data_IF_098897759588
#
_entry.id   IF_098897759588
#
_cell.length_a   1.000
_cell.length_b   1.000
_cell.length_c   1.000
_cell.angle_alpha   90.00
_cell.angle_beta   90.00
_cell.angle_gamma   90.00
#
_symmetry.space_group_name_H-M   'P 1'
#
loop_
_entity.id
_entity.type
_entity.pdbx_description
1 polymer ?
#
# COMPACT_ATOMS: atom_id res chain seq x y z
N UNK A 1 -4.50 0.06 -7.51
CA UNK A 1 -3.29 -1.00 -6.75
C UNK A 1 -3.98 -2.13 -6.53
N UNK A 2 -3.49 -3.11 -6.45
CA UNK A 2 -4.39 -4.53 -5.63
C UNK A 2 -4.22 -4.04 -4.53
N UNK A 3 -5.01 -4.60 -3.42
CA UNK A 3 -5.03 -4.76 -2.13
C UNK A 3 -3.79 -6.15 -1.37
N UNK A 4 -3.16 -5.94 -0.70
CA UNK A 4 -2.81 -7.56 0.07
C UNK A 4 -3.03 -7.69 1.45
N UNK A 5 -3.54 -8.84 1.51
CA UNK A 5 -3.89 -9.15 2.97
C UNK A 5 -3.15 -9.75 4.03
N UNK A 6 -2.81 -9.71 5.14
CA UNK A 6 -1.78 -11.01 5.71
C UNK A 6 -2.18 -11.95 5.58
N UNK A 7 -3.38 -12.16 5.91
CA UNK A 7 -4.74 -13.15 6.22
C UNK A 7 -6.19 -13.34 5.40
N UNK A 8 -6.65 -14.37 5.20
CA UNK A 8 -8.20 -14.10 4.84
C UNK A 8 -9.04 -13.41 5.76
N UNK A 9 -9.05 -13.48 7.17
CA UNK A 9 -9.59 -13.01 8.40
C UNK A 9 -9.45 -11.14 8.13
N UNK A 10 -7.77 -11.16 8.19
CA UNK A 10 -7.42 -9.43 7.62
C UNK A 10 -8.35 -9.25 6.49
N UNK A 11 -8.51 -9.61 5.09
CA UNK A 11 -8.86 -9.10 4.33
C UNK A 11 -10.74 -9.30 4.37
N UNK A 12 -11.45 -9.83 5.04
CA UNK A 12 -13.01 -10.15 5.31
C UNK A 12 -13.13 -8.86 6.40
N UNK A 13 -12.27 -8.22 7.44
CA UNK A 13 -12.30 -6.94 8.72
C UNK A 13 -12.03 -5.76 7.73
N UNK A 14 -10.97 -5.68 7.08
CA UNK A 14 -10.68 -4.75 6.25
C UNK A 14 -12.10 -3.89 4.98
N UNK A 15 -12.62 -5.04 4.61
CA UNK A 15 -13.60 -5.13 3.85
C UNK A 15 -14.94 -4.00 4.57
N UNK A 16 -14.71 -5.00 5.69
CA UNK A 16 -15.99 -4.43 6.67
C UNK A 16 -15.62 -3.05 6.85
N UNK A 17 -14.43 -2.47 7.23
CA UNK A 17 -13.97 -0.93 7.45
C UNK A 17 -14.13 -0.53 6.54
N UNK A 18 -13.74 -0.79 5.15
CA UNK A 18 -14.18 0.10 3.89
C UNK A 18 -15.40 0.44 3.55
N UNK A 19 -16.77 -0.47 3.85
CA UNK A 19 -17.83 -0.51 4.05
C UNK A 19 -18.55 0.61 4.68
N UNK A 20 -18.27 0.53 6.03
CA UNK A 20 -18.29 1.87 7.17
C UNK A 20 -18.22 2.73 6.64
N UNK A 21 -16.83 3.28 6.28
CA UNK A 21 -16.54 4.24 5.95
C UNK A 21 -17.19 4.51 5.01
N UNK A 22 -17.21 3.95 3.66
CA UNK A 22 -18.07 4.52 2.47
C UNK A 22 -19.58 4.88 3.06
N UNK A 23 -20.14 4.64 3.90
CA UNK A 23 -21.55 4.67 4.31
C UNK A 23 -21.31 6.11 5.79
N UNK A 24 -20.51 6.70 5.35
CA UNK A 24 -20.08 8.12 6.23
C UNK A 24 -19.80 7.90 7.46
N UNK A 25 -19.89 6.74 8.20
CA UNK A 25 -19.63 6.42 9.42
C UNK A 25 -18.33 6.26 10.14
N UNK A 26 -17.57 6.00 9.81
CA UNK A 26 -16.17 6.11 9.97
C UNK A 26 -15.15 6.90 9.23
N UNK A 27 -14.30 7.86 10.13
CA UNK A 27 -13.52 8.54 9.09
C UNK A 27 -12.63 8.00 8.88
N UNK A 28 -11.31 8.81 7.06
CA UNK A 28 -10.24 8.22 6.86
C UNK A 28 -9.42 7.46 7.75
N UNK A 29 -9.03 8.66 8.51
CA UNK A 29 -8.18 8.37 9.76
C UNK A 29 -7.90 6.72 10.45
N UNK A 30 -9.37 6.74 10.86
CA UNK A 30 -9.64 5.42 10.87
C UNK A 30 -9.63 4.48 10.40
N UNK A 31 -10.02 4.54 9.26
CA UNK A 31 -9.47 3.18 8.03
C UNK A 31 -8.42 3.30 7.53
N UNK A 32 -7.35 3.68 7.64
CA UNK A 32 -5.61 3.74 7.60
C UNK A 32 -5.31 3.03 8.79
N UNK A 33 -5.88 3.34 10.00
CA UNK A 33 -5.44 2.33 11.09
C UNK A 33 -6.13 0.63 10.33
N UNK A 34 -6.93 0.52 10.05
CA UNK A 34 -6.88 -1.06 9.70
C UNK A 34 -6.25 -1.11 8.39
N UNK A 35 -6.20 -0.24 7.81
CA UNK A 35 -5.07 -0.80 6.47
C UNK A 35 -3.26 -1.03 7.18
N UNK A 36 -2.78 -0.22 8.35
CA UNK A 36 -1.94 -1.38 8.72
C UNK A 36 -2.15 -2.61 9.69
N UNK A 37 -3.26 -2.76 9.93
CA UNK A 37 -3.66 -3.85 10.98
C UNK A 37 -3.93 -5.14 9.93
N UNK A 38 -4.59 -4.53 8.64
CA UNK A 38 -4.92 -5.53 7.73
C UNK A 38 -4.54 -6.40 6.44
N UNK A 39 -3.44 -4.97 5.79
CA UNK A 39 -2.94 -5.45 4.68
C UNK A 39 -1.15 -5.83 5.12
N UNK A 40 -1.05 -6.08 3.68
CA UNK A 40 0.40 -6.51 3.82
C UNK A 40 1.17 -5.35 3.42
N UNK A 41 2.24 -4.82 4.52
CA UNK A 41 2.98 -3.68 4.39
C UNK A 41 4.29 -3.57 2.86
N UNK A 42 3.45 -2.22 2.35
CA UNK A 42 4.21 -2.13 1.05
C UNK A 42 5.44 -2.21 1.15
N UNK A 43 6.13 -2.77 0.31
CA UNK A 43 7.66 -3.00 -0.04
C UNK A 43 8.33 -1.44 0.08
N UNK A 44 9.11 -1.30 0.89
CA UNK A 44 10.17 -0.18 0.93
C UNK A 44 11.01 -0.09 -0.40
N UNK A 45 11.26 0.82 -1.39
CA UNK A 45 11.69 1.09 -2.52
C UNK A 45 12.68 1.69 -2.35
N UNK A 46 14.13 1.52 -2.68
CA UNK A 46 15.39 2.30 -2.69
C UNK A 46 15.56 3.84 -3.65
N UNK A 47 15.82 5.11 -3.25
CA UNK A 47 15.68 6.44 -3.25
C UNK A 47 16.03 6.27 -5.44
N UNK A 48 16.79 5.01 -5.50
CA UNK A 48 17.14 4.82 -6.92
C UNK A 48 16.13 4.17 -7.45
N UNK A 49 15.20 3.53 -7.13
CA UNK A 49 14.14 2.49 -7.74
C UNK A 49 12.84 3.54 -7.82
N UNK A 50 12.75 4.65 -6.94
CA UNK A 50 11.79 5.59 -6.65
C UNK A 50 11.88 6.35 -8.27
N UNK A 51 13.30 7.03 -8.44
CA UNK A 51 13.75 7.69 -9.41
C UNK A 51 13.17 6.90 -11.16
N UNK A 52 13.26 5.58 -10.83
CA UNK A 52 13.56 4.64 -12.23
C UNK A 52 12.15 4.73 -12.37
N UNK A 53 11.23 4.66 -11.32
CA UNK A 53 9.59 4.76 -11.69
C UNK A 53 8.94 5.93 -11.96
N UNK A 54 9.83 7.06 -11.36
CA UNK A 54 9.29 8.63 -11.69
C UNK A 54 9.84 8.80 -13.18
N UNK A 55 11.11 8.48 -13.26
CA UNK A 55 11.86 9.23 -14.48
C UNK A 55 11.98 7.80 -16.25
N UNK A 56 11.26 7.26 -16.21
CA UNK A 56 11.06 5.59 -17.07
C UNK A 56 12.41 5.76 -18.05
N UNK A 57 12.85 7.14 -18.47
CA UNK A 57 13.64 7.05 -19.16
C UNK A 57 15.01 7.34 -19.04
N UNK A 58 15.82 7.61 -17.51
CA UNK A 58 16.96 7.94 -17.20
C UNK A 58 17.39 6.40 -16.76
N UNK A 59 17.88 5.24 -17.39
CA UNK A 59 18.28 3.79 -17.11
C UNK A 59 19.43 4.20 -16.22
N UNK A 60 19.78 4.24 -14.58
CA UNK A 60 21.04 4.57 -13.86
C UNK A 60 22.21 3.52 -14.27
N UNK A 61 23.21 4.51 -14.64
CA UNK A 61 24.67 3.34 -15.15
C UNK A 61 24.32 2.42 -13.78
N UNK A 62 24.80 1.14 -14.34
CA UNK A 62 25.35 0.58 -13.12
C UNK A 62 27.16 0.62 -13.01
N UNK A 63 27.05 1.36 -12.20
CA UNK A 63 28.74 1.48 -11.78
C UNK A 63 29.22 0.22 -11.60
N UNK A 64 29.09 -0.88 -12.34
CA UNK A 64 29.89 -1.93 -11.88
C UNK A 64 31.29 -1.83 -11.09
N UNK A 65 31.55 -3.11 -10.25
CA UNK A 65 32.80 -3.35 -9.62
C UNK A 65 33.81 -2.97 -10.79
#
# INVERSE_FOLDING_TARGET
MKKTYKDEMAGAIHEMATGIHEAGLMPKSTLREFDRLCLTPAQKLAPEEIKAIREPGKRPLQAGH
#
